data_IF_712998345602
#
_entry.id   IF_712998345602
#
_cell.length_a   1.000
_cell.length_b   1.000
_cell.length_c   1.000
_cell.angle_alpha   90.00
_cell.angle_beta   90.00
_cell.angle_gamma   90.00
#
_symmetry.space_group_name_H-M   'P 1'
#
loop_
_entity.id
_entity.type
_entity.pdbx_description
1 polymer ?
#
# COMPACT_ATOMS: atom_id res chain seq x y z
N UNK A 1 4.33 -34.70 15.02
CA UNK A 1 3.63 -34.35 13.49
C UNK A 1 4.73 -32.91 13.43
N UNK A 2 5.29 -32.95 12.11
CA UNK A 2 6.98 -32.54 11.95
C UNK A 2 6.23 -30.78 11.78
N UNK A 3 6.90 -30.24 12.84
CA UNK A 3 7.16 -28.43 12.57
C UNK A 3 7.94 -28.05 11.51
N UNK A 4 7.59 -27.82 10.92
CA UNK A 4 8.60 -27.29 9.45
C UNK A 4 9.07 -25.53 10.40
N UNK A 5 10.37 -26.04 10.59
CA UNK A 5 11.53 -24.79 10.92
C UNK A 5 11.50 -24.17 9.99
N UNK A 6 10.45 -22.64 10.82
CA UNK A 6 10.59 -21.66 9.91
C UNK A 6 11.76 -20.84 9.73
N UNK A 7 12.90 -20.85 8.73
CA UNK A 7 14.37 -20.77 8.91
C UNK A 7 14.87 -19.22 9.50
N UNK A 8 13.43 -18.20 9.98
CA UNK A 8 13.50 -17.45 10.62
C UNK A 8 12.51 -17.13 11.90
N UNK A 9 12.95 -16.43 13.15
CA UNK A 9 12.32 -16.55 14.04
C UNK A 9 10.99 -16.52 13.94
N UNK A 10 10.07 -16.31 14.92
CA UNK A 10 8.55 -16.75 15.02
C UNK A 10 8.41 -15.20 15.48
N UNK A 11 9.13 -14.84 16.78
CA UNK A 11 9.29 -13.12 17.26
C UNK A 11 9.14 -12.38 16.78
N UNK A 12 10.57 -13.20 15.73
CA UNK A 12 11.25 -11.69 14.92
C UNK A 12 9.98 -11.45 13.81
N UNK A 13 9.18 -12.86 12.93
CA UNK A 13 8.39 -12.65 12.12
C UNK A 13 7.12 -11.66 12.56
N UNK A 14 6.83 -12.29 13.99
CA UNK A 14 5.60 -11.09 14.60
C UNK A 14 6.24 -9.87 14.15
N UNK A 15 7.38 -9.49 15.04
CA UNK A 15 7.30 -8.09 15.74
C UNK A 15 7.52 -7.07 14.27
N UNK A 16 7.98 -7.77 13.07
CA UNK A 16 8.09 -6.92 11.87
C UNK A 16 6.49 -7.29 10.98
N UNK A 17 6.26 -7.98 11.45
CA UNK A 17 4.24 -7.93 10.61
C UNK A 17 3.56 -7.14 11.23
N UNK A 18 3.94 -6.88 12.66
CA UNK A 18 3.07 -5.65 13.58
C UNK A 18 3.31 -4.57 13.17
N UNK A 19 5.07 -3.95 13.02
CA UNK A 19 5.51 -3.02 12.83
C UNK A 19 5.31 -2.23 11.00
N UNK A 20 4.98 -3.21 10.35
CA UNK A 20 4.60 -2.97 8.90
C UNK A 20 3.02 -2.69 9.01
N UNK A 21 2.34 -3.42 9.81
CA UNK A 21 0.74 -2.99 9.97
C UNK A 21 0.40 -1.71 10.63
N UNK A 22 1.12 -1.61 11.98
CA UNK A 22 1.30 -0.24 12.50
C UNK A 22 1.45 1.06 11.71
N UNK A 23 2.31 0.27 10.78
CA UNK A 23 3.57 2.09 9.72
C UNK A 23 2.25 2.27 9.08
N UNK A 24 1.34 0.95 8.27
CA UNK A 24 0.08 1.57 7.26
C UNK A 24 -0.73 2.28 8.11
N UNK A 25 -1.41 1.81 8.98
CA UNK A 25 -2.64 2.09 9.86
C UNK A 25 -2.18 3.64 9.99
N UNK A 26 -0.77 4.52 10.52
CA UNK A 26 0.03 5.71 11.04
C UNK A 26 -0.48 6.16 9.69
N UNK A 27 0.29 5.91 8.55
CA UNK A 27 0.29 6.68 6.95
C UNK A 27 -1.22 6.56 6.82
N UNK A 28 -2.62 5.88 7.16
CA UNK A 28 -3.62 6.25 6.92
C UNK A 28 -4.37 7.28 8.04
N UNK A 29 -4.03 7.25 9.36
CA UNK A 29 -4.76 8.03 10.19
C UNK A 29 -3.98 9.02 10.24
N UNK A 30 -2.64 9.56 9.61
CA UNK A 30 -1.81 10.90 8.96
C UNK A 30 -2.47 11.46 8.10
N UNK A 31 -2.93 10.37 7.17
CA UNK A 31 -3.79 10.85 5.40
C UNK A 31 -5.34 11.86 6.10
N UNK A 32 -5.79 10.57 7.00
CA UNK A 32 -7.12 11.10 6.91
C UNK A 32 -6.85 12.31 7.88
N UNK A 33 -6.37 12.39 8.87
CA UNK A 33 -6.04 13.80 9.77
C UNK A 33 -5.96 15.04 8.95
N UNK A 34 -5.17 14.96 7.67
CA UNK A 34 -4.55 16.47 7.04
C UNK A 34 -5.34 16.59 6.02
N UNK A 35 -6.48 15.56 5.27
CA UNK A 35 -6.89 15.88 4.08
C UNK A 35 -7.81 17.07 4.71
N UNK A 36 -8.33 17.69 3.56
CA UNK A 36 -9.25 18.71 3.39
C UNK A 36 -10.54 18.40 2.86
N UNK A 37 -10.65 17.13 2.43
CA UNK A 37 -11.95 16.48 2.16
C UNK A 37 -12.83 15.81 2.61
N UNK A 38 -13.85 16.01 2.63
CA UNK A 38 -14.49 15.34 3.64
C UNK A 38 -14.94 13.31 3.38
N UNK A 39 -14.70 13.68 1.80
CA UNK A 39 -14.27 11.98 1.45
C UNK A 39 -13.64 11.56 2.16
N UNK A 40 -12.44 12.05 2.42
CA UNK A 40 -11.23 11.27 2.97
C UNK A 40 -11.08 11.65 4.22
N UNK A 41 -11.36 12.72 4.98
CA UNK A 41 -11.00 12.52 6.60
C UNK A 41 -12.29 12.03 7.05
N UNK A 42 -13.79 12.14 6.60
CA UNK A 42 -14.88 12.00 7.76
C UNK A 42 -15.56 10.14 6.75
N UNK A 43 -15.42 10.31 5.50
CA UNK A 43 -15.83 8.73 4.63
C UNK A 43 -14.74 7.64 4.55
N UNK A 44 -13.55 8.10 4.92
CA UNK A 44 -12.84 7.39 4.32
C UNK A 44 -12.17 6.83 3.61
N UNK A 45 -12.61 7.17 2.54
CA UNK A 45 -12.67 6.40 1.36
C UNK A 45 -11.49 6.48 0.34
N UNK A 46 -10.41 5.80 0.90
CA UNK A 46 -9.34 5.54 1.07
C UNK A 46 -8.45 4.65 1.49
N UNK A 47 -7.45 4.40 0.85
CA UNK A 47 -6.32 3.11 2.06
C UNK A 47 -5.28 3.40 1.64
N UNK A 48 -4.19 2.21 2.78
CA UNK A 48 -2.99 3.10 2.29
C UNK A 48 -2.31 1.59 2.59
N UNK A 49 -0.97 1.43 1.50
CA UNK A 49 -0.52 0.04 1.61
C UNK A 49 1.06 0.29 1.64
N UNK A 50 1.95 -1.21 2.61
CA UNK A 50 3.28 -1.09 2.11
C UNK A 50 3.13 -2.28 1.21
N UNK A 51 4.42 -2.26 -0.01
CA UNK A 51 4.69 -3.24 -0.47
C UNK A 51 5.87 -3.58 -0.54
N UNK A 52 6.12 -5.19 -0.63
CA UNK A 52 7.37 -5.74 -1.14
C UNK A 52 8.40 -5.12 -2.39
N UNK A 53 9.56 -5.39 -2.72
CA UNK A 53 10.39 -5.53 -3.91
C UNK A 53 9.86 -5.58 -4.96
N UNK A 54 9.06 -6.33 -4.89
CA UNK A 54 7.76 -7.32 -6.39
C UNK A 54 6.61 -6.31 -6.40
N UNK A 55 6.20 -5.56 -5.75
CA UNK A 55 4.80 -5.20 -5.66
C UNK A 55 3.64 -5.81 -4.57
N UNK A 56 4.12 -6.68 -4.44
CA UNK A 56 3.08 -7.49 -3.37
C UNK A 56 2.98 -6.74 -2.10
N UNK A 57 1.62 -6.71 -1.83
CA UNK A 57 1.62 -6.01 -0.52
C UNK A 57 1.89 -6.73 0.87
N UNK A 58 2.15 -6.15 1.37
CA UNK A 58 2.77 -7.09 2.57
C UNK A 58 2.37 -5.95 3.97
N UNK A 59 1.43 -5.57 4.01
CA UNK A 59 0.99 -4.34 5.20
C UNK A 59 0.29 -3.76 4.53
N UNK A 60 -1.47 -3.08 4.69
CA UNK A 60 -2.44 -2.29 4.86
C UNK A 60 -3.36 -1.61 5.96
N UNK A 61 -3.43 -0.69 5.49
CA UNK A 61 -4.61 -0.02 6.38
C UNK A 61 -5.88 -0.49 6.14
N UNK A 62 -6.96 -0.62 6.95
CA UNK A 62 -8.22 -0.81 6.54
C UNK A 62 -8.80 -0.03 6.42
N UNK A 63 -8.96 0.70 5.10
CA UNK A 63 -10.27 1.28 4.65
C UNK A 63 -11.75 0.89 4.10
N UNK A 64 -12.44 1.22 3.02
CA UNK A 64 -12.91 1.05 2.77
C UNK A 64 -12.98 -0.48 1.85
N UNK A 65 -13.91 -1.66 1.67
CA UNK A 65 -13.84 -2.76 1.36
C UNK A 65 -13.07 -3.34 -0.17
N UNK A 66 -13.59 -1.71 -0.96
CA UNK A 66 -13.05 -2.15 -2.31
C UNK A 66 -11.82 -1.85 -2.57
N UNK A 67 -10.82 -1.79 -1.48
CA UNK A 67 -9.30 -1.16 -1.84
C UNK A 67 -8.73 -2.78 -1.54
N UNK A 68 -9.39 -3.35 -0.91
CA UNK A 68 -8.85 -4.90 -1.04
C UNK A 68 -8.30 -5.15 -2.11
N UNK A 69 -6.67 -5.56 -2.47
CA UNK A 69 -6.16 -5.93 -3.28
C UNK A 69 -6.11 -4.93 -4.40
N UNK A 70 -5.86 -3.90 -4.28
CA UNK A 70 -5.68 -2.47 -5.40
C UNK A 70 -4.41 -2.09 -5.73
N UNK A 71 -3.26 -2.55 -4.36
CA UNK A 71 -2.43 -1.60 -4.24
C UNK A 71 -1.52 -2.51 -5.10
N UNK A 72 -1.17 -4.22 -4.97
CA UNK A 72 -0.23 -4.86 -5.56
C UNK A 72 -0.62 -4.79 -7.14
N UNK A 73 -1.54 -4.56 -7.58
CA UNK A 73 -2.18 -4.31 -8.70
C UNK A 73 -1.30 -3.28 -9.34
N UNK A 74 -1.60 -1.78 -8.31
CA UNK A 74 -1.33 -0.21 -8.70
C UNK A 74 0.40 -0.49 -8.40
N UNK A 75 0.92 -0.92 -7.83
CA UNK A 75 2.51 -0.86 -7.89
C UNK A 75 2.93 -1.52 -8.99
N UNK A 76 2.45 -2.89 -9.11
CA UNK A 76 3.34 -3.82 -10.21
C UNK A 76 2.53 -2.95 -11.55
N UNK A 77 1.82 -2.19 -12.19
CA UNK A 77 1.62 -1.46 -13.03
C UNK A 77 2.12 -0.43 -13.31
N UNK A 78 2.66 0.44 -12.26
CA UNK A 78 3.61 1.53 -12.53
C UNK A 78 5.16 0.67 -12.20
N UNK A 79 5.92 -0.70 -11.63
CA UNK A 79 6.68 -1.13 -12.09
C UNK A 79 6.90 -1.54 -13.60
N UNK A 80 5.44 -1.93 -14.30
CA UNK A 80 5.61 -2.78 -15.41
C UNK A 80 5.68 -1.54 -16.35
N UNK A 81 5.38 -0.23 -16.06
CA UNK A 81 5.46 0.96 -16.75
C UNK A 81 6.99 1.63 -17.06
N UNK A 82 7.13 1.66 -15.80
CA UNK A 82 8.51 2.32 -15.82
C UNK A 82 9.80 1.52 -15.52
N UNK A 83 9.92 0.68 -15.55
CA UNK A 83 10.45 -0.48 -15.28
C UNK A 83 11.36 -0.23 -13.30
N UNK A 84 11.16 -1.54 -12.79
CA UNK A 84 12.07 -1.48 -11.42
C UNK A 84 13.18 -0.57 -11.18
N UNK A 85 14.20 -0.37 -12.31
CA UNK A 85 15.70 0.38 -12.32
C UNK A 85 15.32 1.65 -12.46
N UNK A 86 14.27 2.54 -12.57
CA UNK A 86 14.35 3.76 -12.74
C UNK A 86 13.83 4.28 -11.70
N UNK A 87 13.34 3.70 -10.56
CA UNK A 87 12.67 4.22 -9.43
C UNK A 87 14.06 5.36 -8.50
N UNK A 88 13.84 6.31 -8.28
CA UNK A 88 15.12 6.77 -7.23
C UNK A 88 14.35 7.12 -6.01
N UNK A 89 15.08 7.45 -5.16
CA UNK A 89 14.77 7.80 -4.00
C UNK A 89 14.11 9.39 -3.94
N UNK A 90 13.33 9.92 -3.23
CA UNK A 90 12.38 10.70 -3.05
C UNK A 90 11.16 11.17 -4.74
N UNK A 91 11.39 9.70 -5.59
CA UNK A 91 10.70 9.72 -6.20
C UNK A 91 8.97 9.22 -6.02
N UNK A 92 8.24 10.29 -6.31
CA UNK A 92 6.28 10.23 -6.06
C UNK A 92 5.35 10.02 -7.67
N UNK A 93 4.98 8.93 -7.97
CA UNK A 93 4.09 8.82 -8.87
C UNK A 93 2.88 8.69 -8.39
N UNK A 94 1.95 9.81 -9.08
CA UNK A 94 0.59 10.02 -9.04
C UNK A 94 0.03 9.65 -10.34
N UNK A 95 -1.12 8.52 -10.52
CA UNK A 95 -1.42 7.97 -11.55
C UNK A 95 -3.34 8.08 -11.54
N UNK A 96 -3.87 8.28 -12.09
CA UNK A 96 -5.78 7.97 -12.00
C UNK A 96 -5.93 6.99 -13.13
N UNK A 97 -5.29 6.94 -13.97
CA UNK A 97 -5.66 5.82 -15.04
C UNK A 97 -6.43 4.49 -14.19
N UNK A 98 -7.66 4.25 -14.68
CA UNK A 98 -8.43 3.06 -13.81
C UNK A 98 -7.89 1.44 -14.26
N UNK A 99 -7.37 2.07 -15.42
CA UNK A 99 -6.92 0.47 -15.73
C UNK A 99 -5.34 0.00 -15.06
N UNK A 100 -4.76 0.88 -14.78
CA UNK A 100 -3.70 0.89 -13.91
C UNK A 100 -3.74 1.20 -12.70
N UNK A 101 -4.75 1.73 -11.53
CA UNK A 101 -5.02 2.37 -10.32
C UNK A 101 -6.31 2.59 -10.23
N UNK A 102 -6.76 2.04 -9.11
CA UNK A 102 -8.28 2.17 -9.16
C UNK A 102 -9.06 1.54 -9.19
N UNK A 103 -10.63 2.14 -9.05
CA UNK A 103 -11.82 1.46 -9.82
C UNK A 103 -11.89 2.08 -10.85
N UNK A 104 -12.32 3.95 -10.84
CA UNK A 104 -12.50 4.28 -11.37
C UNK A 104 -11.82 6.17 -11.58
N UNK A 105 -12.19 6.92 -12.67
CA UNK A 105 -11.06 8.03 -12.51
C UNK A 105 -10.71 8.80 -11.46
N UNK A 106 -11.74 8.91 -10.31
CA UNK A 106 -11.43 9.64 -9.10
C UNK A 106 -10.35 8.99 -8.27
N UNK A 107 -10.41 7.52 -8.19
CA UNK A 107 -9.56 6.78 -7.82
C UNK A 107 -8.17 7.38 -7.81
N UNK A 108 -7.49 7.98 -7.16
CA UNK A 108 -5.71 8.54 -7.21
C UNK A 108 -4.88 7.61 -6.77
N UNK A 109 -4.46 6.75 -7.25
CA UNK A 109 -2.99 5.91 -7.00
C UNK A 109 -1.93 7.37 -6.74
N UNK A 110 -1.43 7.34 -5.25
CA UNK A 110 0.06 7.57 -5.16
C UNK A 110 1.28 6.33 -4.92
N UNK A 111 2.22 6.24 -5.64
CA UNK A 111 3.56 5.45 -4.71
C UNK A 111 4.72 5.95 -5.05
N UNK A 112 5.09 5.65 -4.16
CA UNK A 112 6.53 5.97 -3.93
C UNK A 112 7.34 4.53 -3.44
N UNK A 113 8.88 4.59 -4.22
CA UNK A 113 9.45 3.59 -3.58
C UNK A 113 10.03 3.27 -2.59
#
# INVERSE_FOLDING_TARGET
>A
VMQTRLKTDPFTISIVKNALISAAEEMFTVTARTAQSPIIYDVLDFSTAITDHDGNVTAQATGIPLFIGIFDYTVKGVIGKYGLKEFRDGDVIVLNDPYMSGTHLNDVGVVAP
#
